data_IF_787708855545
#
_entry.id   IF_787708855545
#
_cell.length_a   1.000
_cell.length_b   1.000
_cell.length_c   1.000
_cell.angle_alpha   90.00
_cell.angle_beta   90.00
_cell.angle_gamma   90.00
#
_symmetry.space_group_name_H-M   'P 1'
#
loop_
_entity.id
_entity.type
_entity.pdbx_description
1 polymer ?
#
# COMPACT_ATOMS: atom_id res chain seq x y z
N UNK A 1 -7.41 11.93 -15.12
CA UNK A 1 -7.07 11.01 -15.56
C UNK A 1 -8.67 9.74 -15.29
N UNK A 2 -9.51 8.82 -15.97
CA UNK A 2 -10.43 8.04 -15.36
C UNK A 2 -9.79 6.87 -15.41
N UNK A 3 -10.32 6.05 -14.16
CA UNK A 3 -9.51 4.68 -14.13
C UNK A 3 -10.95 3.80 -13.54
N UNK A 4 -10.70 2.61 -14.26
CA UNK A 4 -11.35 1.73 -13.54
C UNK A 4 -10.21 0.59 -13.16
N UNK A 5 -10.39 0.17 -11.64
CA UNK A 5 -9.68 -0.81 -11.15
C UNK A 5 -10.75 -2.01 -10.66
N UNK A 6 -10.24 -3.46 -10.95
CA UNK A 6 -10.92 -4.60 -10.81
C UNK A 6 -9.95 -5.47 -9.73
N UNK A 7 -10.12 -5.92 -8.41
CA UNK A 7 -9.32 -6.90 -7.51
C UNK A 7 -10.36 -7.70 -7.22
N UNK A 8 -9.88 -8.90 -7.06
CA UNK A 8 -10.61 -10.37 -6.85
C UNK A 8 -9.43 -10.80 -6.05
N UNK A 9 -9.62 -11.18 -4.73
CA UNK A 9 -8.86 -11.99 -3.99
C UNK A 9 -9.48 -13.52 -3.60
N UNK A 10 -9.27 -14.54 -3.83
CA UNK A 10 -9.45 -16.30 -3.42
C UNK A 10 -8.90 -16.57 -2.29
N UNK A 11 -9.47 -16.94 -1.58
CA UNK A 11 -8.87 -17.73 -0.50
C UNK A 11 -9.86 -18.90 -0.48
N UNK A 12 -8.80 -20.58 -0.58
CA UNK A 12 -9.08 -21.74 -1.04
C UNK A 12 -8.66 -22.48 0.83
N UNK A 13 -9.70 -23.29 0.64
CA UNK A 13 -9.66 -24.62 1.99
C UNK A 13 -10.00 -25.70 1.32
N UNK A 14 -9.37 -26.74 2.49
CA UNK A 14 -9.28 -27.89 1.63
C UNK A 14 -10.86 -28.67 2.15
N UNK A 15 -11.40 -27.67 3.56
CA UNK A 15 -12.91 -28.06 3.82
C UNK A 15 -13.69 -26.98 4.20
N UNK A 16 -14.59 -26.77 4.96
CA UNK A 16 -15.24 -26.13 5.29
C UNK A 16 -14.37 -25.14 6.51
N UNK A 17 -14.14 -23.95 6.65
CA UNK A 17 -13.98 -23.07 8.07
C UNK A 17 -14.72 -22.25 8.42
N UNK A 18 -14.60 -21.74 9.22
CA UNK A 18 -15.39 -20.34 9.58
C UNK A 18 -14.40 -19.55 9.77
N UNK A 19 -15.26 -18.42 9.48
CA UNK A 19 -14.11 -17.22 9.21
C UNK A 19 -14.21 -16.11 10.38
N UNK A 20 -13.51 -15.75 11.05
CA UNK A 20 -13.35 -14.53 11.82
C UNK A 20 -13.43 -12.78 11.38
N UNK A 21 -13.55 -11.65 12.25
CA UNK A 21 -13.79 -10.72 11.57
C UNK A 21 -12.53 -10.19 10.73
N UNK A 22 -13.15 -9.53 9.35
CA UNK A 22 -12.06 -9.25 8.62
C UNK A 22 -12.29 -7.38 8.48
N UNK A 23 -10.87 -7.17 8.08
CA UNK A 23 -10.86 -5.43 7.54
C UNK A 23 -10.77 -5.54 6.13
N UNK A 24 -11.35 -4.87 5.42
CA UNK A 24 -10.96 -5.29 3.44
C UNK A 24 -10.69 -3.05 4.02
N UNK A 25 -9.87 -3.16 3.12
CA UNK A 25 -9.15 -1.44 2.86
C UNK A 25 -9.12 -1.50 1.16
N UNK A 26 -10.18 -1.64 0.47
CA UNK A 26 -9.97 -1.73 -0.67
C UNK A 26 -10.39 -0.30 -1.79
N UNK A 27 -11.70 0.34 -1.14
CA UNK A 27 -11.91 1.24 -1.40
C UNK A 27 -10.78 2.71 -0.88
N UNK A 28 -10.34 3.64 -1.58
CA UNK A 28 -10.07 4.84 -1.68
C UNK A 28 -11.03 5.59 -0.79
N UNK A 29 -10.19 6.76 -0.08
CA UNK A 29 -10.75 8.43 0.08
C UNK A 29 -10.86 9.16 -0.75
N UNK A 30 -12.32 9.72 -1.08
CA UNK A 30 -12.58 10.81 -1.88
C UNK A 30 -12.00 11.88 -1.10
N UNK A 31 -11.50 13.02 -1.80
CA UNK A 31 -10.64 14.32 -1.77
C UNK A 31 -10.99 15.22 -2.90
N UNK A 32 -10.31 15.98 -2.82
CA UNK A 32 -10.10 17.29 -4.14
C UNK A 32 -9.24 16.08 -5.06
N UNK A 33 -8.73 15.51 -5.30
CA UNK A 33 -7.97 14.98 -6.34
C UNK A 33 -8.46 13.78 -6.67
N UNK A 34 -9.18 12.83 -5.84
CA UNK A 34 -10.38 11.67 -6.20
C UNK A 34 -11.37 11.85 -5.97
N UNK A 35 -12.24 11.11 -6.78
CA UNK A 35 -13.84 11.22 -7.08
C UNK A 35 -14.15 10.19 -7.61
N UNK A 36 -14.80 9.04 -6.78
CA UNK A 36 -15.42 7.56 -6.76
C UNK A 36 -16.85 7.67 -7.63
N UNK A 37 -16.88 7.01 -8.93
CA UNK A 37 -18.02 7.45 -9.49
C UNK A 37 -18.76 6.00 -9.44
N UNK A 38 -18.17 4.70 -9.29
CA UNK A 38 -18.54 3.61 -8.68
C UNK A 38 -17.91 3.20 -8.34
N UNK A 39 -18.50 2.29 -6.88
CA UNK A 39 -17.67 0.90 -6.18
C UNK A 39 -18.60 -0.25 -5.67
N UNK A 40 -18.23 -1.26 -5.49
CA UNK A 40 -19.00 -2.18 -6.06
C UNK A 40 -18.04 -2.81 -5.03
N UNK A 41 -18.49 -3.81 -3.90
CA UNK A 41 -17.62 -5.01 -3.11
C UNK A 41 -18.77 -6.13 -2.98
N UNK A 42 -18.51 -7.28 -3.22
CA UNK A 42 -19.03 -8.36 -3.55
C UNK A 42 -18.05 -9.78 -2.74
N UNK A 43 -18.57 -10.16 -1.61
CA UNK A 43 -18.00 -10.80 -0.86
C UNK A 43 -18.95 -12.22 -0.58
N UNK A 44 -18.17 -13.62 -0.48
CA UNK A 44 -18.62 -14.87 -0.31
C UNK A 44 -17.68 -15.68 0.67
N UNK A 45 -18.69 -16.33 1.72
CA UNK A 45 -19.89 -16.50 1.66
C UNK A 45 -20.64 -15.45 2.50
N UNK A 46 -21.52 -16.11 2.64
CA UNK A 46 -22.74 -14.71 3.53
C UNK A 46 -22.38 -14.43 4.77
N UNK A 47 -22.12 -13.01 4.69
CA UNK A 47 -21.75 -12.29 5.87
C UNK A 47 -22.78 -11.05 6.03
N UNK A 48 -22.42 -10.31 7.38
CA UNK A 48 -22.58 -8.72 7.16
C UNK A 48 -21.39 -7.85 7.22
N UNK A 49 -21.59 -6.18 6.25
CA UNK A 49 -20.79 -5.62 6.44
C UNK A 49 -21.02 -4.22 6.96
N UNK A 50 -19.68 -3.92 7.61
CA UNK A 50 -20.18 -2.55 8.65
C UNK A 50 -18.87 -1.47 8.27
N UNK A 51 -19.46 -0.32 7.66
CA UNK A 51 -18.07 0.32 6.77
C UNK A 51 -18.03 1.63 7.75
N UNK A 52 -16.36 1.52 8.15
CA UNK A 52 -16.08 2.97 9.52
C UNK A 52 -14.82 3.19 8.90
N UNK A 53 -14.55 4.36 9.31
CA UNK A 53 -13.70 5.08 9.23
C UNK A 53 -12.35 5.08 10.32
N UNK A 54 -11.10 4.79 10.20
CA UNK A 54 -9.98 4.25 11.34
C UNK A 54 -9.39 5.98 11.63
N UNK A 55 -8.64 5.82 12.28
CA UNK A 55 -7.60 7.22 13.12
C UNK A 55 -6.66 7.54 12.08
N UNK A 56 -6.49 6.89 10.72
CA UNK A 56 -5.49 7.75 9.38
C UNK A 56 -7.04 7.81 8.91
N UNK A 57 -8.10 7.88 9.30
CA UNK A 57 -9.31 7.77 8.00
C UNK A 57 -9.68 6.94 6.91
N UNK A 58 -8.67 5.68 7.00
CA UNK A 58 -8.96 4.78 5.57
C UNK A 58 -10.31 4.36 5.79
N UNK A 59 -11.05 4.12 4.74
CA UNK A 59 -12.07 3.17 4.71
C UNK A 59 -12.55 1.98 4.45
N UNK A 60 -12.93 1.37 5.94
CA UNK A 60 -12.19 -0.45 6.16
C UNK A 60 -14.07 -0.87 6.14
N UNK A 61 -14.00 -2.04 5.27
CA UNK A 61 -15.16 -2.56 5.64
C UNK A 61 -14.93 -3.92 6.40
N UNK A 62 -15.60 -3.60 7.59
CA UNK A 62 -15.89 -4.64 8.29
C UNK A 62 -16.47 -6.15 8.11
N UNK A 63 -15.85 -7.07 8.08
CA UNK A 63 -16.78 -7.55 7.98
C UNK A 63 -16.91 -9.45 8.76
N UNK A 64 -18.27 -9.35 9.22
CA UNK A 64 -18.14 -10.87 10.23
C UNK A 64 -19.23 -11.91 9.23
N UNK A 65 -18.78 -12.80 9.29
CA UNK A 65 -19.42 -14.43 8.36
C UNK A 65 -20.15 -15.00 8.92
N UNK A 66 -21.50 -15.28 8.61
CA UNK A 66 -22.48 -15.99 8.95
C UNK A 66 -22.46 -17.72 8.74
N UNK A 67 -21.77 -17.90 7.76
CA UNK A 67 -21.58 -19.30 7.13
C UNK A 67 -20.07 -19.91 7.12
N UNK A 68 -20.41 -20.90 7.22
CA UNK A 68 -18.66 -21.78 6.89
C UNK A 68 -18.71 -21.88 5.52
N UNK A 69 -17.47 -22.03 4.58
CA UNK A 69 -17.32 -22.51 3.64
C UNK A 69 -15.30 -22.85 3.27
N UNK A 70 -15.52 -23.55 2.13
CA UNK A 70 -14.18 -23.94 1.52
C UNK A 70 -13.47 -22.95 1.17
N UNK A 71 -13.83 -21.69 0.69
CA UNK A 71 -13.48 -20.77 -0.10
C UNK A 71 -13.67 -19.15 0.54
N UNK A 72 -13.54 -18.46 0.65
CA UNK A 72 -13.59 -16.70 0.90
C UNK A 72 -13.31 -16.32 -0.60
N UNK A 73 -14.21 -15.20 -1.10
CA UNK A 73 -13.77 -14.46 -2.31
C UNK A 73 -14.26 -13.06 -2.15
N UNK A 74 -13.32 -12.29 -2.25
CA UNK A 74 -14.14 -10.82 -2.12
C UNK A 74 -13.29 -10.05 -3.55
N UNK A 75 -14.34 -9.50 -4.25
CA UNK A 75 -14.12 -8.38 -5.53
C UNK A 75 -14.97 -7.35 -5.07
N UNK A 76 -13.92 -6.38 -5.44
CA UNK A 76 -13.99 -4.37 -5.73
C UNK A 76 -14.07 -4.41 -7.24
N UNK A 77 -14.91 -3.59 -7.44
CA UNK A 77 -14.75 -2.73 -8.55
C UNK A 77 -14.63 -1.13 -8.31
N UNK A 78 -13.85 -0.30 -8.79
CA UNK A 78 -13.79 1.05 -8.52
C UNK A 78 -14.09 1.45 -10.23
N UNK A 79 -15.01 2.34 -10.23
CA UNK A 79 -14.67 3.90 -11.54
C UNK A 79 -14.40 4.76 -10.64
N UNK A 80 -13.18 5.71 -11.36
CA UNK A 80 -12.83 7.01 -10.28
C UNK A 80 -11.99 8.04 -11.36
N UNK A 81 -12.09 9.02 -11.26
CA UNK A 81 -11.63 10.28 -11.67
C UNK A 81 -10.32 10.73 -10.67
N UNK A 82 -9.23 10.53 -11.09
CA UNK A 82 -8.08 11.29 -10.97
C UNK A 82 -7.91 12.69 -11.18
N UNK A 83 -7.60 13.35 -10.22
CA UNK A 83 -7.40 14.81 -10.99
C UNK A 83 -5.63 15.18 -10.85
N UNK A 84 -4.58 14.65 -9.87
CA UNK A 84 -3.45 15.04 -9.91
C UNK A 84 -2.77 14.65 -11.42
N UNK A 85 -2.00 15.48 -12.06
CA UNK A 85 -1.77 15.27 -13.30
C UNK A 85 -0.06 15.30 -13.36
N UNK A 86 0.53 16.01 -11.73
CA UNK A 86 1.97 16.32 -12.14
C UNK A 86 2.32 16.30 -10.80
N UNK A 87 3.03 15.09 -10.25
CA UNK A 87 3.63 15.32 -9.07
C UNK A 87 4.31 15.97 -8.51
N UNK A 88 5.19 16.87 -9.15
CA UNK A 88 6.19 17.97 -8.63
C UNK A 88 5.12 19.06 -8.67
N UNK A 89 3.87 19.30 -9.27
CA UNK A 89 3.20 20.81 -8.95
C UNK A 89 3.04 21.05 -7.49
N UNK A 90 4.05 21.11 -6.81
CA UNK A 90 4.08 21.75 -5.76
C UNK A 90 4.59 22.73 -4.78
N UNK A 91 4.09 23.43 -3.67
CA UNK A 91 4.90 24.57 -3.25
C UNK A 91 5.68 24.11 -1.81
N UNK A 92 6.52 24.03 -1.50
CA UNK A 92 7.50 24.25 0.37
C UNK A 92 7.17 25.26 0.22
N UNK A 93 7.13 25.59 2.08
CA UNK A 93 7.59 26.40 2.80
C UNK A 93 8.96 26.75 2.86
N UNK A 94 9.55 27.89 2.96
CA UNK A 94 10.63 28.30 2.21
C UNK A 94 11.95 27.07 3.76
N UNK A 95 11.02 27.19 4.73
CA UNK A 95 11.87 26.22 5.87
C UNK A 95 12.27 25.15 5.26
N UNK A 96 11.56 24.17 4.87
CA UNK A 96 11.04 22.73 4.36
C UNK A 96 12.04 22.97 2.93
N UNK A 97 12.45 23.69 2.16
CA UNK A 97 13.29 23.42 0.90
C UNK A 97 14.45 22.97 1.30
N UNK A 98 15.25 23.26 2.50
CA UNK A 98 16.31 22.53 2.76
C UNK A 98 16.17 21.62 3.99
N UNK A 99 16.85 20.69 4.11
CA UNK A 99 17.46 20.07 5.30
C UNK A 99 18.62 20.08 5.97
N UNK A 100 18.51 20.28 7.22
CA UNK A 100 17.62 19.86 8.03
C UNK A 100 16.35 20.74 8.13
N UNK A 101 15.43 20.26 8.78
CA UNK A 101 14.23 21.31 9.18
C UNK A 101 13.65 21.00 10.20
N UNK A 102 12.81 22.09 11.05
CA UNK A 102 11.83 21.77 12.36
C UNK A 102 10.45 21.65 11.56
N UNK A 103 9.70 21.13 12.15
CA UNK A 103 8.14 21.03 11.87
C UNK A 103 7.72 22.00 13.03
N UNK A 104 6.94 22.83 12.55
CA UNK A 104 6.36 24.02 12.91
C UNK A 104 5.31 23.44 14.82
N UNK A 105 5.30 24.07 15.33
CA UNK A 105 5.14 23.57 17.08
C UNK A 105 3.74 22.55 16.66
N UNK A 106 2.74 23.25 16.15
CA UNK A 106 1.12 23.12 15.61
C UNK A 106 1.67 21.08 15.47
N UNK A 107 1.90 21.00 13.84
CA UNK A 107 2.45 20.18 13.23
C UNK A 107 2.90 18.76 13.65
N UNK A 108 4.27 19.51 14.87
CA UNK A 108 4.85 18.87 14.79
C UNK A 108 4.25 17.59 16.01
N UNK A 109 3.22 18.16 16.63
CA UNK A 109 2.63 16.97 17.97
C UNK A 109 1.57 16.40 16.94
N UNK A 110 1.11 17.06 16.04
CA UNK A 110 -0.03 15.83 15.38
C UNK A 110 0.65 14.75 14.40
N UNK A 111 1.55 15.18 13.77
CA UNK A 111 2.76 13.71 13.10
C UNK A 111 3.98 13.52 13.35
N UNK A 112 3.69 13.03 15.37
CA UNK A 112 4.80 13.01 16.05
C UNK A 112 4.72 11.54 15.76
N UNK A 113 3.45 10.85 15.71
CA UNK A 113 3.37 9.27 15.71
C UNK A 113 3.79 8.94 14.28
N UNK A 114 4.18 9.65 13.40
CA UNK A 114 4.32 9.52 11.85
C UNK A 114 6.06 9.43 11.73
N UNK A 115 6.57 10.18 12.79
CA UNK A 115 8.53 10.49 12.89
C UNK A 115 8.86 9.50 13.46
N UNK A 116 8.09 8.40 14.37
CA UNK A 116 8.35 7.29 15.64
C UNK A 116 9.10 6.60 14.40
N UNK A 117 10.45 6.15 14.91
CA UNK A 117 10.91 4.49 14.72
C UNK A 117 10.12 3.04 15.02
N UNK A 118 9.46 2.76 14.04
CA UNK A 118 9.03 1.19 14.44
C UNK A 118 10.06 -0.07 14.59
N UNK A 119 11.10 0.13 14.17
CA UNK A 119 12.18 -1.09 14.33
C UNK A 119 13.34 -0.24 14.97
N UNK A 120 13.16 -0.24 16.09
CA UNK A 120 14.07 0.44 17.00
C UNK A 120 15.98 -0.09 17.02
N UNK A 121 15.58 -1.50 16.73
CA UNK A 121 16.38 -2.34 17.04
C UNK A 121 16.91 -2.35 15.59
N UNK A 122 17.24 -2.14 14.47
CA UNK A 122 17.17 -1.89 13.35
C UNK A 122 18.07 -0.69 13.12
N UNK A 123 17.91 0.63 13.91
CA UNK A 123 18.51 1.94 13.96
C UNK A 123 20.26 2.52 13.72
N UNK A 124 20.88 1.07 14.13
CA UNK A 124 22.12 0.76 13.63
C UNK A 124 22.65 0.94 12.68
N UNK A 125 21.45 -0.13 11.97
CA UNK A 125 21.84 -0.08 10.31
C UNK A 125 21.69 0.94 9.50
N UNK A 126 20.48 1.63 9.77
CA UNK A 126 20.14 2.28 9.35
C UNK A 126 20.89 4.02 8.89
N UNK A 127 21.77 3.96 10.43
CA UNK A 127 22.41 4.88 10.99
C UNK A 127 23.79 5.16 9.44
N UNK A 128 23.87 3.60 9.28
CA UNK A 128 24.89 3.28 8.34
C UNK A 128 24.62 3.61 6.96
N UNK A 129 23.68 3.01 6.78
CA UNK A 129 22.92 3.28 5.45
C UNK A 129 23.12 4.26 4.85
N UNK A 130 22.43 5.60 5.70
CA UNK A 130 22.31 7.05 5.23
C UNK A 130 23.08 7.35 5.21
N UNK A 131 24.57 7.22 6.22
CA UNK A 131 25.49 8.06 6.18
C UNK A 131 26.20 8.98 5.11
N UNK A 132 25.82 8.01 4.23
CA UNK A 132 26.14 8.51 2.17
C UNK A 132 25.22 9.99 2.19
N UNK A 133 24.01 9.86 2.06
CA UNK A 133 23.13 11.02 1.62
C UNK A 133 23.39 12.40 2.63
N UNK A 134 23.61 11.97 3.85
CA UNK A 134 23.46 13.85 4.08
C UNK A 134 24.61 13.99 6.14
N UNK A 135 25.10 14.45 5.88
CA UNK A 135 26.19 14.38 7.52
C UNK A 135 25.59 15.62 8.43
N UNK A 136 25.48 15.09 9.90
CA UNK A 136 25.39 16.17 10.43
C UNK A 136 25.74 17.40 10.50
N UNK A 137 24.99 18.91 10.33
CA UNK A 137 25.92 20.20 9.75
C UNK A 137 25.92 20.47 8.41
N UNK A 138 25.16 19.40 7.80
CA UNK A 138 25.29 19.63 6.16
C UNK A 138 23.98 20.57 5.87
N UNK A 139 23.52 21.17 4.99
CA UNK A 139 22.65 21.90 4.67
C UNK A 139 22.52 21.27 2.83
N UNK A 140 21.13 20.37 2.73
CA UNK A 140 20.93 19.74 0.88
C UNK A 140 19.66 20.24 0.87
N UNK A 141 18.79 20.22 -0.56
CA UNK A 141 17.68 20.25 -0.62
C UNK A 141 16.85 19.28 -0.28
N UNK A 142 15.74 19.21 0.46
CA UNK A 142 14.91 18.86 0.59
C UNK A 142 14.79 17.79 -0.16
N UNK A 143 13.70 17.91 -1.33
CA UNK A 143 13.20 16.99 -2.45
C UNK A 143 14.72 16.07 -3.10
N UNK A 144 16.06 16.83 -2.88
CA UNK A 144 17.21 15.75 -4.14
C UNK A 144 17.54 14.63 -2.93
N UNK A 145 17.15 15.10 -1.40
CA UNK A 145 18.03 14.01 -0.20
C UNK A 145 16.88 12.98 -0.73
N UNK A 146 15.23 13.19 -0.20
CA UNK A 146 14.23 12.19 -0.67
C UNK A 146 14.26 11.79 -1.76
N UNK A 147 14.62 12.08 -3.18
CA UNK A 147 14.90 11.46 -4.57
C UNK A 147 16.07 10.61 -4.10
N UNK A 148 17.00 11.35 -3.75
CA UNK A 148 18.72 10.10 -3.75
C UNK A 148 18.35 8.77 -3.08
N UNK A 149 17.90 8.87 -1.71
CA UNK A 149 17.19 7.91 -1.53
C UNK A 149 16.19 6.87 -1.83
N UNK A 150 15.36 7.97 -2.50
CA UNK A 150 14.36 6.80 -3.57
C UNK A 150 14.62 5.67 -4.39
N UNK A 151 15.97 6.75 -5.35
CA UNK A 151 16.45 6.57 -6.18
C UNK A 151 17.47 5.37 -5.85
N UNK A 152 18.08 5.59 -4.96
CA UNK A 152 19.18 4.41 -4.63
C UNK A 152 18.51 2.83 -3.73
N UNK A 153 17.58 3.22 -3.30
CA UNK A 153 16.69 2.14 -3.30
C UNK A 153 16.32 1.08 -4.76
N UNK A 154 15.92 2.12 -5.38
CA UNK A 154 15.43 1.42 -6.76
C UNK A 154 16.52 0.57 -7.77
N UNK A 155 17.96 1.20 -7.34
CA UNK A 155 19.02 1.00 -8.18
C UNK A 155 19.50 -0.12 -7.74
N UNK A 156 19.78 -0.23 -6.35
CA UNK A 156 20.54 -0.78 -5.92
C UNK A 156 19.84 -1.96 -5.06
N UNK A 157 18.57 -2.33 -5.37
CA UNK A 157 18.12 -3.53 -4.55
C UNK A 157 17.53 -4.07 -5.04
N UNK A 158 17.24 -5.36 -5.29
CA UNK A 158 16.61 -6.12 -6.76
C UNK A 158 15.05 -6.82 -5.94
N UNK A 159 14.30 -6.01 -6.90
CA UNK A 159 12.87 -6.51 -6.65
C UNK A 159 12.44 -8.01 -6.33
N UNK A 160 12.15 -8.43 -5.72
CA UNK A 160 11.40 -9.78 -6.06
C UNK A 160 10.01 -9.92 -5.24
N UNK A 161 9.22 -10.45 -5.84
CA UNK A 161 8.05 -10.83 -5.33
C UNK A 161 8.48 -11.73 -4.58
N UNK A 162 7.14 -11.64 -3.20
CA UNK A 162 7.25 -12.48 -2.01
C UNK A 162 6.19 -13.24 -1.45
N UNK A 163 5.97 -14.31 -1.01
CA UNK A 163 4.75 -14.73 -0.97
C UNK A 163 4.55 -14.86 0.93
N UNK A 164 5.53 -14.59 1.46
CA UNK A 164 5.99 -14.62 2.96
C UNK A 164 4.66 -13.25 3.45
N UNK A 165 4.45 -13.77 4.91
CA UNK A 165 3.48 -12.78 5.15
C UNK A 165 4.09 -11.27 6.00
N UNK A 166 3.61 -10.51 5.66
CA UNK A 166 4.45 -8.71 6.25
C UNK A 166 5.20 -8.78 5.40
N UNK A 167 5.92 -7.75 6.47
CA UNK A 167 7.53 -6.79 5.60
C UNK A 167 8.91 -7.68 6.22
N UNK A 168 9.69 -7.65 5.45
CA UNK A 168 11.12 -7.28 6.01
C UNK A 168 11.01 -6.45 6.65
N UNK A 169 11.83 -6.22 8.09
CA UNK A 169 12.65 -5.21 8.71
C UNK A 169 13.36 -4.25 8.06
N UNK A 170 13.73 -3.14 8.22
CA UNK A 170 14.68 -2.26 7.76
C UNK A 170 16.03 -2.98 7.57
N UNK A 171 16.87 -3.61 8.44
CA UNK A 171 17.78 -4.26 8.94
C UNK A 171 18.09 -5.53 7.93
N UNK A 172 16.45 -6.34 7.58
CA UNK A 172 16.68 -7.39 6.66
C UNK A 172 16.46 -7.01 5.32
N UNK A 173 15.90 -5.95 4.72
CA UNK A 173 16.29 -5.49 3.25
C UNK A 173 17.40 -4.73 3.09
N UNK A 174 18.34 -4.37 4.01
CA UNK A 174 19.52 -3.74 3.65
C UNK A 174 20.29 -5.21 3.91
N UNK A 175 20.26 -5.98 4.33
CA UNK A 175 21.33 -7.20 4.36
C UNK A 175 21.12 -8.10 2.90
N UNK A 176 19.99 -8.22 2.98
CA UNK A 176 19.17 -9.09 1.62
C UNK A 176 19.45 -8.46 0.53
N UNK A 177 19.19 -6.86 0.13
CA UNK A 177 19.40 -6.02 -0.85
C UNK A 177 18.56 -6.32 -2.25
N UNK A 178 17.29 -7.26 -1.33
CA UNK A 178 16.21 -7.62 -2.34
C UNK A 178 14.86 -7.88 -1.42
N UNK A 179 13.59 -7.23 -1.58
CA UNK A 179 12.60 -7.10 -1.53
C UNK A 179 11.74 -7.00 -2.21
N UNK A 180 10.45 -7.17 -1.96
CA UNK A 180 9.10 -6.50 -2.60
C UNK A 180 8.86 -4.96 -2.32
N UNK A 181 7.68 -4.94 -3.18
CA UNK A 181 7.25 -2.87 -2.74
C UNK A 181 7.18 -2.48 -1.51
N UNK A 182 6.38 -3.46 -0.94
CA UNK A 182 5.83 -3.50 1.09
C UNK A 182 7.43 -3.55 1.75
N UNK A 183 8.36 -4.38 1.36
CA UNK A 183 10.20 -4.04 1.86
C UNK A 183 10.32 -2.53 1.53
N UNK A 184 10.52 -2.12 0.26
CA UNK A 184 11.10 -1.23 -0.12
C UNK A 184 10.69 -0.07 0.53
N UNK A 185 8.97 0.19 0.63
CA UNK A 185 8.31 1.37 1.45
C UNK A 185 8.80 1.36 2.78
N UNK A 186 8.80 0.25 3.38
CA UNK A 186 9.59 0.01 5.09
C UNK A 186 10.51 0.41 4.98
N UNK A 187 11.23 0.50 4.31
CA UNK A 187 12.95 0.79 4.49
C UNK A 187 12.81 2.25 4.29
N UNK A 188 12.55 2.57 3.61
CA UNK A 188 12.12 4.46 2.70
C UNK A 188 11.13 5.21 4.27
N UNK A 189 10.63 4.64 4.46
CA UNK A 189 9.52 5.11 5.57
C UNK A 189 10.52 5.09 7.15
N UNK A 190 11.18 4.34 7.21
CA UNK A 190 11.83 4.50 8.68
C UNK A 190 13.29 4.77 8.34
N UNK A 191 13.64 4.94 7.00
CA UNK A 191 14.77 5.91 6.84
C UNK A 191 14.81 7.26 6.99
N UNK A 192 13.38 7.64 6.38
CA UNK A 192 12.77 9.02 6.44
C UNK A 192 12.49 9.18 8.31
N UNK A 193 11.90 8.41 9.02
CA UNK A 193 11.92 8.48 10.10
C UNK A 193 13.21 8.73 11.46
N UNK A 194 14.04 8.44 10.65
CA UNK A 194 15.55 8.21 11.36
C UNK A 194 16.40 9.99 11.08
N UNK A 195 15.51 10.44 10.03
CA UNK A 195 16.31 12.11 9.56
C UNK A 195 15.15 12.57 10.64
N UNK A 196 14.04 12.09 11.32
CA UNK A 196 12.93 12.87 11.66
C UNK A 196 12.17 13.17 10.64
N UNK A 197 11.87 13.55 10.05
CA UNK A 197 10.41 13.37 9.04
C UNK A 197 9.38 12.28 9.02
N UNK A 198 8.37 12.96 9.12
CA UNK A 198 6.96 12.23 9.36
C UNK A 198 6.94 11.81 8.04
N UNK A 199 7.00 10.13 7.73
CA UNK A 199 6.88 8.98 7.06
C UNK A 199 5.60 8.37 7.54
N UNK A 200 4.91 7.86 6.56
CA UNK A 200 3.88 6.91 6.50
C UNK A 200 3.68 5.41 5.26
N UNK A 201 3.66 4.35 5.99
CA UNK A 201 2.98 3.52 4.33
C UNK A 201 2.36 3.52 4.02
N UNK A 202 1.45 2.99 2.62
CA UNK A 202 0.81 3.52 1.49
C UNK A 202 0.40 2.30 1.08
N UNK A 203 -0.70 1.38 1.24
CA UNK A 203 -0.81 0.73 0.09
C UNK A 203 -2.35 0.93 -0.83
N UNK A 204 -2.33 0.62 -2.18
CA UNK A 204 -3.29 0.54 -2.95
C UNK A 204 -2.62 -0.19 -4.36
N UNK A 205 -2.91 0.75 -5.48
CA UNK A 205 -3.61 0.47 -6.70
C UNK A 205 -2.66 1.31 -7.74
N UNK A 206 -1.75 0.78 -8.23
CA UNK A 206 -1.16 1.21 -9.32
C UNK A 206 -1.37 0.97 -10.81
N UNK A 207 -1.52 1.98 -11.85
CA UNK A 207 -1.82 1.87 -13.35
C UNK A 207 -0.68 1.69 -14.04
N UNK A 208 -0.15 0.47 -14.18
CA UNK A 208 1.18 0.09 -15.42
C UNK A 208 0.86 -1.33 -16.03
N UNK A 209 1.58 -1.66 -16.71
CA UNK A 209 1.71 -2.45 -17.71
C UNK A 209 1.16 -3.76 -17.10
N UNK A 210 1.78 -3.93 -16.30
CA UNK A 210 1.65 -5.60 -15.42
C UNK A 210 0.14 -5.43 -14.51
N UNK A 211 -0.96 -4.01 -14.53
CA UNK A 211 -1.75 -4.43 -13.65
C UNK A 211 -2.79 -4.39 -14.65
N UNK A 212 -2.28 -3.32 -15.90
CA UNK A 212 -2.91 -3.40 -17.26
C UNK A 212 -3.50 -4.98 -17.97
N UNK A 213 -2.30 -5.86 -17.70
CA UNK A 213 -2.48 -7.45 -17.92
C UNK A 213 -2.82 -8.10 -17.35
N UNK A 214 -3.62 -7.78 -16.26
CA UNK A 214 -4.36 -8.73 -15.23
C UNK A 214 -3.25 -9.46 -14.41
N UNK A 215 -4.07 -10.01 -13.59
CA UNK A 215 -2.98 -11.33 -12.46
C UNK A 215 -1.59 -10.36 -11.75
N UNK A 216 -2.27 -9.29 -11.46
CA UNK A 216 -1.11 -8.17 -10.38
C UNK A 216 -1.76 -8.22 -9.03
N UNK A 217 -0.94 -7.56 -7.90
CA UNK A 217 -1.36 -7.47 -6.97
C UNK A 217 -1.43 -6.17 -6.59
N UNK A 218 -1.88 -5.29 -5.28
CA UNK A 218 -2.03 -4.46 -4.89
C UNK A 218 -0.56 -3.90 -5.07
N UNK A 219 -0.10 -2.86 -4.83
CA UNK A 219 1.38 -1.68 -4.68
C UNK A 219 1.25 -1.49 -3.42
N UNK A 220 2.45 -1.07 -2.72
CA UNK A 220 3.13 -0.03 -1.44
C UNK A 220 3.95 0.88 -1.83
N UNK A 221 3.67 2.22 -1.50
CA UNK A 221 4.98 2.57 -1.74
C UNK A 221 4.67 3.78 -0.52
N UNK A 222 5.58 5.15 -0.05
CA UNK A 222 5.62 6.09 1.36
C UNK A 222 5.46 7.27 0.72
N UNK A 223 5.35 7.86 1.91
CA UNK A 223 4.45 9.07 1.92
C UNK A 223 5.53 9.76 2.80
N UNK A 224 6.02 11.16 2.46
CA UNK A 224 6.33 11.97 3.55
C UNK A 224 5.96 13.26 3.40
N UNK A 225 5.61 13.82 4.55
CA UNK A 225 4.51 15.40 4.97
C UNK A 225 5.54 16.51 5.18
N UNK A 226 5.71 17.16 4.35
CA UNK A 226 6.72 18.36 3.78
C UNK A 226 5.56 19.71 3.86
N UNK A 227 6.25 20.60 4.96
CA UNK A 227 5.72 21.93 5.29
C UNK A 227 5.31 22.13 3.61
N UNK A 228 3.89 22.99 3.90
CA UNK A 228 3.62 23.52 2.29
C UNK A 228 3.04 22.74 1.28
N UNK A 229 4.01 21.53 0.84
CA UNK A 229 3.17 20.36 -0.17
C UNK A 229 2.04 19.65 0.23
N UNK A 230 2.22 19.25 1.94
CA UNK A 230 1.24 18.07 2.56
C UNK A 230 2.37 16.33 2.15
N UNK A 231 1.31 15.49 2.26
CA UNK A 231 1.92 14.16 2.44
C UNK A 231 2.73 14.05 0.22
N UNK A 232 3.59 13.81 0.39
CA UNK A 232 4.14 13.70 -0.77
C UNK A 232 4.58 12.35 -1.01
N UNK A 233 4.09 11.06 -2.14
CA UNK A 233 5.04 9.86 -2.06
C UNK A 233 5.96 10.09 -2.97
N UNK A 234 6.90 8.58 -2.38
CA UNK A 234 7.83 8.37 -2.81
C UNK A 234 7.45 6.86 -3.25
N UNK A 235 7.93 6.33 -4.27
CA UNK A 235 8.19 4.64 -4.68
C UNK A 235 9.21 4.16 -5.00
N UNK A 236 9.96 3.57 -3.98
CA UNK A 236 11.39 3.07 -4.15
C UNK A 236 11.47 1.95 -5.22
N UNK A 237 10.33 1.51 -5.87
CA UNK A 237 10.16 0.10 -6.41
C UNK A 237 10.64 0.87 -7.85
N UNK A 238 9.78 1.88 -7.85
CA UNK A 238 10.10 2.89 -9.23
C UNK A 238 11.50 3.59 -9.18
N UNK A 239 11.44 4.06 -8.11
CA UNK A 239 12.25 5.30 -8.04
C UNK A 239 11.45 6.59 -8.63
N UNK A 240 10.62 6.45 -8.64
CA UNK A 240 9.66 7.74 -9.61
C UNK A 240 8.66 8.78 -7.74
N UNK A 241 8.19 10.03 -7.94
CA UNK A 241 7.44 10.14 -7.22
C UNK A 241 5.78 9.81 -7.50
N UNK A 242 4.72 9.51 -6.46
CA UNK A 242 3.66 9.00 -6.88
C UNK A 242 2.67 10.06 -7.22
N UNK A 243 2.10 10.00 -8.79
CA UNK A 243 1.06 10.62 -9.28
C UNK A 243 -0.10 10.47 -9.48
N UNK A 244 -0.85 10.47 -10.33
CA UNK A 244 -2.21 10.12 -11.18
C UNK A 244 -2.20 8.73 -11.01
N UNK A 245 -1.16 8.32 -11.51
CA UNK A 245 -1.25 6.53 -11.72
C UNK A 245 -1.56 5.75 -10.48
N UNK A 246 -1.21 6.23 -9.15
CA UNK A 246 -1.24 5.60 -7.90
C UNK A 246 -2.34 6.00 -7.51
N UNK A 247 -3.36 4.96 -6.70
CA UNK A 247 -4.81 5.29 -5.69
C UNK A 247 -4.44 4.75 -4.71
N UNK A 248 -3.92 5.34 -3.80
CA UNK A 248 -4.17 5.10 -1.88
C UNK A 248 -5.56 4.33 -1.81
N UNK A 249 -5.78 3.15 -1.45
CA UNK A 249 -6.56 2.40 -0.18
C UNK A 249 -6.89 2.96 1.25
N UNK A 250 -5.46 2.40 1.75
CA UNK A 250 -5.39 2.49 3.26
C UNK A 250 -3.70 3.43 3.15
N UNK A 251 -3.09 3.91 4.23
CA UNK A 251 -2.51 4.60 4.92
C UNK A 251 -2.02 4.33 6.49
N UNK A 252 -0.92 4.06 6.33
CA UNK A 252 -0.61 3.64 8.14
C UNK A 252 0.77 4.16 8.67
N UNK A 253 0.78 4.42 9.60
CA UNK A 253 2.19 4.69 10.09
C UNK A 253 3.38 3.08 10.32
N UNK A 254 2.16 1.86 10.72
CA UNK A 254 2.80 0.59 10.68
C UNK A 254 1.99 -0.13 9.48
N UNK A 255 3.33 -0.68 9.04
CA UNK A 255 3.02 -1.42 7.59
C UNK A 255 1.81 -2.56 7.53
N UNK A 256 2.01 -3.56 8.78
CA UNK A 256 0.79 -4.49 9.19
C UNK A 256 -0.91 -3.88 9.44
N UNK A 257 -0.88 -2.55 9.24
CA UNK A 257 -2.09 -1.82 9.66
C UNK A 257 -2.56 -1.52 8.49
N UNK A 258 -2.02 -1.72 6.76
CA UNK A 258 -2.31 -0.68 5.60
C UNK A 258 -2.59 -2.66 4.78
N UNK A 259 -2.50 -3.38 5.65
CA UNK A 259 -2.99 -4.93 4.45
C UNK A 259 -4.10 -4.83 3.78
N UNK A 260 -4.13 -4.97 2.64
CA UNK A 260 -5.78 -4.71 1.58
C UNK A 260 -6.62 -5.50 2.47
N UNK A 261 -6.57 -6.65 3.08
CA UNK A 261 -7.02 -7.39 3.61
C UNK A 261 -6.53 -7.99 4.90
N UNK A 262 -7.48 -8.01 5.94
CA UNK A 262 -6.73 -8.20 7.09
C UNK A 262 -8.09 -9.59 7.97
N UNK A 263 -7.00 -10.55 8.32
CA UNK A 263 -8.36 -11.46 9.09
C UNK A 263 -8.11 -12.90 8.84
N UNK A 264 -8.66 -13.37 9.35
CA UNK A 264 -8.45 -14.94 10.31
C UNK A 264 -9.47 -16.09 10.02
N UNK A 265 -9.60 -16.84 9.48
CA UNK A 265 -10.22 -18.32 9.83
C UNK A 265 -10.10 -19.43 10.46
N UNK A 266 -11.14 -19.97 11.31
CA UNK A 266 -10.97 -21.05 12.16
C UNK A 266 -11.30 -22.28 11.53
N UNK A 267 -9.95 -23.32 11.92
CA UNK A 267 -9.65 -24.65 11.58
C UNK A 267 -8.69 -24.87 11.40
N UNK A 268 -8.13 -26.24 10.60
CA UNK A 268 -6.89 -26.71 11.00
C UNK A 268 -5.99 -25.98 9.69
N UNK A 269 -4.49 -25.81 10.06
CA UNK A 269 -3.50 -25.06 9.90
C UNK A 269 -3.73 -25.44 7.77
N UNK A 270 -3.46 -27.10 7.79
CA UNK A 270 -3.62 -28.05 6.35
C UNK A 270 -4.61 -27.70 5.66
N UNK A 271 -5.84 -27.25 6.46
CA UNK A 271 -7.27 -27.08 5.34
C UNK A 271 -7.13 -25.38 4.19
N UNK A 272 -5.73 -24.37 4.70
CA UNK A 272 -5.48 -23.49 3.96
C UNK A 272 -4.99 -24.10 3.01
N UNK A 273 -4.97 -23.94 1.03
CA UNK A 273 -4.65 -24.60 0.01
C UNK A 273 -4.31 -23.25 -0.52
N UNK A 274 -4.57 -22.24 -0.66
CA UNK A 274 -3.66 -20.97 -1.66
C UNK A 274 -4.53 -20.41 -1.59
N UNK A 275 -3.96 -18.83 -2.07
CA UNK A 275 -4.56 -17.58 -2.22
C UNK A 275 -4.29 -17.31 -4.01
N UNK A 276 -5.29 -16.83 -4.34
CA UNK A 276 -5.31 -16.03 -5.82
C UNK A 276 -5.66 -14.62 -5.81
N UNK A 277 -4.82 -13.95 -6.17
CA UNK A 277 -5.08 -12.44 -6.34
C UNK A 277 -4.73 -12.03 -7.60
N UNK A 278 -5.73 -11.28 -8.51
CA UNK A 278 -5.74 -10.51 -9.21
C UNK A 278 -6.24 -9.18 -9.37
N UNK A 279 -5.48 -8.54 -9.61
CA UNK A 279 -5.59 -6.80 -9.56
C UNK A 279 -5.26 -6.30 -11.39
N UNK A 280 -6.29 -5.75 -11.85
CA UNK A 280 -6.75 -4.77 -13.10
C UNK A 280 -6.98 -3.66 -12.44
N UNK A 281 -5.87 -3.28 -13.82
CA UNK A 281 -6.26 -1.19 -13.26
C UNK A 281 -6.03 -0.96 -14.79
N UNK A 282 -7.05 -0.41 -15.37
CA UNK A 282 -6.85 0.29 -16.60
C UNK A 282 -7.49 1.91 -16.60
N UNK A 283 -7.00 2.76 -17.79
CA UNK A 283 -7.52 3.61 -18.23
C UNK A 283 -8.91 4.01 -18.83
N UNK A 284 -9.68 4.27 -17.95
CA UNK A 284 -11.57 3.93 -18.19
C UNK A 284 -11.91 5.07 -19.83
N UNK A 285 -11.35 4.48 -20.50
CA UNK A 285 -11.80 5.31 -21.28
C UNK A 285 -13.39 5.15 -21.78
N UNK A 286 -14.55 5.90 -21.81
CA UNK A 286 -15.68 5.61 -22.44
C UNK A 286 -15.87 5.05 -23.70
N UNK A 287 -16.21 3.69 -23.83
CA UNK A 287 -16.50 3.11 -25.17
C UNK A 287 -17.66 4.15 -25.66
N UNK A 288 -17.31 4.46 -27.12
CA UNK A 288 -18.45 4.71 -28.05
C UNK A 288 -19.95 4.19 -27.49
N UNK A 289 -20.81 4.80 -27.07
CA UNK A 289 -21.93 3.79 -26.97
C UNK A 289 -22.55 3.19 -28.19
N UNK A 290 -22.67 2.23 -27.50
CA UNK A 290 -23.22 0.75 -28.54
C UNK A 290 -22.46 -0.64 -28.78
N UNK A 291 -21.82 -1.77 -27.94
CA UNK A 291 -23.29 -2.23 -28.40
C UNK A 291 -23.49 -3.67 -26.89
N UNK A 292 -24.67 -3.97 -27.02
CA UNK A 292 -24.84 -5.55 -25.66
C UNK A 292 -24.33 -6.18 -26.34
N UNK A 293 -23.93 -7.22 -25.86
CA UNK A 293 -23.53 -8.28 -26.13
C UNK A 293 -22.16 -9.06 -26.39
N UNK A 294 -21.38 -9.35 -25.51
CA UNK A 294 -20.82 -11.02 -24.90
C UNK A 294 -20.07 -10.96 -23.85
N UNK A 295 -20.35 -11.89 -23.03
CA UNK A 295 -19.43 -12.74 -21.65
C UNK A 295 -17.92 -12.82 -22.51
N UNK A 296 -17.26 -12.22 -21.73
CA UNK A 296 -15.64 -12.80 -21.91
C UNK A 296 -15.30 -14.24 -21.13
N UNK A 297 -14.58 -15.07 -21.97
CA UNK A 297 -14.46 -16.45 -21.29
C UNK A 297 -13.26 -16.80 -20.40
N UNK A 298 -13.21 -17.30 -19.39
CA UNK A 298 -12.39 -17.72 -18.21
C UNK A 298 -10.89 -17.85 -18.95
N UNK A 299 -9.68 -17.09 -18.61
CA UNK A 299 -8.54 -17.61 -18.94
C UNK A 299 -8.17 -18.26 -17.70
N UNK A 300 -7.08 -19.44 -17.85
CA UNK A 300 -6.74 -20.32 -16.55
C UNK A 300 -5.91 -19.41 -15.58
N UNK A 301 -5.68 -19.35 -14.45
CA UNK A 301 -5.18 -19.07 -13.72
C UNK A 301 -4.55 -19.88 -12.53
N UNK A 302 -3.06 -19.70 -12.13
CA UNK A 302 -2.12 -21.04 -11.85
C UNK A 302 -2.57 -20.48 -10.34
N UNK A 303 -2.89 -21.64 -9.52
CA UNK A 303 -2.78 -21.83 -7.68
C UNK A 303 -1.51 -21.84 -7.08
N UNK A 304 -1.24 -20.82 -6.36
CA UNK A 304 -0.24 -20.70 -5.45
C UNK A 304 -0.56 -20.80 -3.93
N UNK A 305 0.50 -21.30 -2.92
CA UNK A 305 -0.04 -21.92 -1.28
C UNK A 305 0.50 -20.34 -0.90
N UNK A 306 -0.67 -20.44 0.66
CA UNK A 306 -0.64 -19.22 1.05
C UNK A 306 0.23 -19.05 1.86
N UNK A 307 0.81 -17.78 2.51
CA UNK A 307 1.46 -17.55 3.98
C UNK A 307 0.64 -17.67 5.41
N UNK A 308 1.54 -18.24 5.93
CA UNK A 308 1.15 -18.87 7.42
C UNK A 308 0.49 -17.40 8.07
N UNK A 309 -0.55 -16.85 8.35
CA UNK A 309 -1.04 -16.24 8.93
C UNK A 309 -0.57 -16.22 10.22
N UNK A 310 0.01 -15.44 11.45
CA UNK A 310 0.12 -15.84 12.26
C UNK A 310 -0.57 -16.20 13.94
N UNK A 311 -0.54 -17.45 14.27
CA UNK A 311 -1.24 -17.31 15.43
C UNK A 311 -1.10 -16.82 16.57
N UNK A 312 -2.34 -15.57 16.81
CA UNK A 312 -1.77 -14.49 18.44
C UNK A 312 -2.42 -15.81 19.54
N UNK A 313 -2.18 -15.64 20.66
CA UNK A 313 -2.82 -16.05 21.61
C UNK A 313 -3.77 -15.15 21.97
N UNK A 314 -4.77 -15.62 22.52
CA UNK A 314 -6.29 -14.33 23.39
C UNK A 314 -5.55 -13.67 24.32
#
# INVERSE_FOLDING_TARGET
MKILIQHRTTYRYSEEVSFGPHQIMMRPREGHDIHIEKSILEITPAHHIHWLRDVNGNCIARVDFTERADHLMIYSELVLQHYDSNPFDFQLDRAAATYPFIYPAGSKSELSAFTQILYPKDTAALVVYLDPFWKPGETVETMALLQALNHDINQNFRYQRRDEPGVQTPAQTLQLRSGSCRDFATLFVEACRSWGLAARFVSGYMLCDATEAGGASTHAWAEVYLPGAGWKGFDPTSGILSGGQYVATAVSRDPEKAMPIDGVYLGPKEAALGIEVDVHVSQYDLPPASRRGEAPLPIPVETKPLPVIGSRPL
#
